data_IF_423960016682
#
_entry.id   IF_423960016682
#
_cell.length_a   1.000
_cell.length_b   1.000
_cell.length_c   1.000
_cell.angle_alpha   90.00
_cell.angle_beta   90.00
_cell.angle_gamma   90.00
#
_symmetry.space_group_name_H-M   'P 1'
#
loop_
_entity.id
_entity.type
_entity.pdbx_description
1 polymer ?
#
# COMPACT_ATOMS: atom_id res chain seq x y z
N UNK A 1 -0.78 1.79 25.34
CA UNK A 1 -0.29 1.39 23.69
C UNK A 1 1.14 0.96 23.84
N UNK A 2 1.43 0.09 23.35
CA UNK A 2 2.90 -0.52 23.59
C UNK A 2 3.70 0.24 22.25
N UNK A 3 4.46 0.69 22.71
CA UNK A 3 5.59 1.54 21.86
C UNK A 3 6.17 0.09 20.27
N UNK A 4 6.43 0.80 19.47
CA UNK A 4 7.18 0.01 18.29
C UNK A 4 8.42 0.09 18.78
N UNK A 5 8.88 -1.76 19.04
CA UNK A 5 10.28 -1.76 19.33
C UNK A 5 11.24 -0.76 19.01
N UNK A 6 12.29 -0.54 19.71
CA UNK A 6 13.02 0.80 20.35
C UNK A 6 14.41 0.52 19.53
N UNK A 7 14.46 -1.04 19.08
CA UNK A 7 16.14 -1.01 18.61
C UNK A 7 16.23 -1.57 17.10
N UNK A 8 15.55 -1.57 16.44
CA UNK A 8 15.66 -1.15 15.30
C UNK A 8 15.87 0.08 14.28
N UNK A 9 16.70 0.53 13.90
CA UNK A 9 16.97 1.87 13.36
C UNK A 9 16.34 2.30 12.12
N UNK A 10 15.78 3.69 11.88
CA UNK A 10 14.92 4.04 11.00
C UNK A 10 13.49 5.06 11.46
N UNK A 11 12.77 5.04 10.31
CA UNK A 11 11.84 6.19 10.70
C UNK A 11 10.58 5.44 11.75
N UNK A 12 10.21 6.18 12.75
CA UNK A 12 8.91 5.59 13.26
C UNK A 12 7.45 6.56 13.79
N UNK A 13 6.63 5.44 12.79
CA UNK A 13 4.85 6.12 13.04
C UNK A 13 4.93 6.24 14.64
N UNK A 14 4.20 7.43 14.77
CA UNK A 14 3.55 7.58 16.11
C UNK A 14 2.33 6.91 16.09
N UNK A 15 1.37 6.18 17.72
CA UNK A 15 0.10 5.84 17.98
C UNK A 15 -0.67 7.12 17.40
N UNK A 16 -1.58 6.63 17.22
CA UNK A 16 -2.71 7.32 16.75
C UNK A 16 -3.53 7.46 18.17
N UNK A 17 -4.02 8.75 18.12
CA UNK A 17 -4.25 9.77 19.73
C UNK A 17 -6.00 9.64 19.84
N UNK A 18 -6.31 8.98 18.95
CA UNK A 18 -8.26 9.02 19.25
C UNK A 18 -8.74 7.65 19.75
N UNK A 19 -9.99 8.25 20.52
CA UNK A 19 -10.71 7.39 21.10
C UNK A 19 -11.20 6.17 20.49
N UNK A 20 -10.63 4.87 20.32
CA UNK A 20 -11.40 3.57 19.62
C UNK A 20 -12.66 3.37 20.38
N UNK A 21 -13.23 2.79 21.23
CA UNK A 21 -14.50 3.05 21.85
C UNK A 21 -15.40 3.86 21.21
N UNK A 22 -14.92 5.05 19.98
CA UNK A 22 -16.03 5.40 19.68
C UNK A 22 -16.31 5.21 18.27
N UNK A 23 -15.38 4.04 17.81
CA UNK A 23 -15.58 3.65 16.47
C UNK A 23 -16.98 3.46 15.86
N UNK A 24 -17.24 4.06 14.98
CA UNK A 24 -18.45 3.48 13.52
C UNK A 24 -17.52 2.83 12.80
N UNK A 25 -17.56 1.98 12.14
CA UNK A 25 -17.78 1.26 11.12
C UNK A 25 -18.81 1.33 10.23
N UNK A 26 -18.37 2.22 9.02
CA UNK A 26 -19.60 2.06 8.01
C UNK A 26 -19.29 1.31 6.65
N UNK A 27 -18.29 0.95 6.60
CA UNK A 27 -18.34 0.03 5.38
C UNK A 27 -16.97 -0.56 4.67
N UNK A 28 -16.40 -1.71 4.24
CA UNK A 28 -15.76 -2.01 3.90
C UNK A 28 -15.28 -1.23 2.23
N UNK A 29 -13.73 -0.67 2.33
CA UNK A 29 -13.15 -0.11 0.64
C UNK A 29 -12.67 -1.23 0.43
N UNK A 30 -12.87 -1.25 -0.84
CA UNK A 30 -11.18 -2.23 -1.83
C UNK A 30 -12.78 -3.36 -2.14
N UNK A 31 -12.35 -4.49 -2.80
CA UNK A 31 -13.41 -5.16 -3.65
C UNK A 31 -12.85 -6.71 -2.47
N UNK A 32 -14.16 -7.33 -2.23
CA UNK A 32 -13.51 -8.90 -1.69
C UNK A 32 -13.32 -10.00 -2.67
N UNK A 33 -12.09 -9.38 -3.48
CA UNK A 33 -11.40 -10.29 -4.35
C UNK A 33 -10.48 -11.29 -3.57
N UNK A 34 -10.95 -12.13 -3.50
CA UNK A 34 -10.11 -13.13 -3.16
C UNK A 34 -8.97 -13.58 -4.75
N UNK A 35 -8.20 -12.99 -4.28
CA UNK A 35 -7.13 -13.04 -5.50
C UNK A 35 -7.32 -14.71 -6.21
N UNK A 36 -7.36 -15.00 -7.80
CA UNK A 36 -7.78 -15.87 -7.85
C UNK A 36 -6.26 -16.78 -7.94
N UNK A 37 -5.20 -16.28 -7.27
CA UNK A 37 -3.89 -16.57 -7.22
C UNK A 37 -4.06 -17.68 -5.92
N UNK A 38 -4.93 -17.02 -4.85
CA UNK A 38 -4.62 -17.75 -3.28
C UNK A 38 -3.81 -17.23 -2.34
N UNK A 39 -3.20 -15.84 -3.21
CA UNK A 39 -2.31 -15.00 -2.09
C UNK A 39 -3.11 -14.79 -0.91
N UNK A 40 -2.56 -14.44 0.17
CA UNK A 40 -3.54 -13.91 1.40
C UNK A 40 -2.96 -12.05 1.07
N UNK A 41 -4.25 -11.31 1.31
CA UNK A 41 -3.77 -9.81 0.90
C UNK A 41 -3.32 -8.99 2.36
N UNK A 42 -2.74 -8.49 2.16
CA UNK A 42 -2.01 -7.45 3.22
C UNK A 42 -2.75 -7.23 4.20
N UNK A 43 -3.74 -6.43 3.87
CA UNK A 43 -5.00 -5.99 4.59
C UNK A 43 -6.19 -6.18 4.25
N UNK A 44 -7.03 -5.48 5.05
CA UNK A 44 -8.30 -4.99 4.61
C UNK A 44 -8.55 -4.10 5.04
N UNK A 45 -9.32 -2.72 4.30
CA UNK A 45 -9.94 -1.20 4.84
C UNK A 45 -11.25 -0.75 4.73
N UNK A 46 -11.62 -0.12 5.74
CA UNK A 46 -12.63 -0.32 6.25
C UNK A 46 -12.96 1.72 6.44
N UNK A 47 -14.08 2.50 5.76
CA UNK A 47 -14.52 3.91 6.21
C UNK A 47 -15.01 3.55 7.50
N UNK A 48 -14.44 4.19 8.56
CA UNK A 48 -14.81 4.93 9.72
C UNK A 48 -15.29 5.60 10.17
N UNK A 49 -15.83 5.82 11.22
CA UNK A 49 -16.18 7.01 11.64
C UNK A 49 -15.33 7.01 13.28
N UNK A 50 -14.61 8.16 13.56
CA UNK A 50 -13.85 8.26 15.14
C UNK A 50 -14.34 9.51 15.59
N UNK A 51 -14.65 9.97 16.69
CA UNK A 51 -14.92 11.13 17.26
C UNK A 51 -15.79 12.20 16.01
N UNK A 52 -16.58 11.68 15.08
CA UNK A 52 -17.24 12.65 14.52
C UNK A 52 -16.55 12.69 13.22
N UNK A 53 -15.27 12.40 12.93
CA UNK A 53 -14.30 12.31 11.89
C UNK A 53 -14.11 11.00 10.92
N UNK A 54 -14.29 11.34 9.86
CA UNK A 54 -14.27 9.84 8.87
C UNK A 54 -12.69 9.88 8.45
N UNK A 55 -12.42 8.55 8.35
CA UNK A 55 -10.81 7.80 8.18
C UNK A 55 -11.30 6.38 7.62
N UNK A 56 -9.95 6.64 6.58
CA UNK A 56 -9.71 4.97 6.08
C UNK A 56 -9.00 4.31 7.50
N UNK A 57 -9.10 3.05 8.17
CA UNK A 57 -8.75 2.21 8.61
C UNK A 57 -8.10 1.03 8.47
N UNK A 58 -7.21 1.11 8.08
CA UNK A 58 -6.24 -0.41 7.18
C UNK A 58 -6.25 -1.22 8.41
N UNK A 59 -6.84 -2.56 8.07
CA UNK A 59 -5.81 -3.68 9.16
C UNK A 59 -5.35 -4.43 8.34
N UNK A 60 -4.84 -5.10 9.19
CA UNK A 60 -3.72 -5.83 8.89
C UNK A 60 -3.56 -6.97 8.55
N UNK A 61 -3.50 -8.28 7.72
CA UNK A 61 -3.28 -9.51 7.65
C UNK A 61 -2.22 -9.97 9.11
N UNK A 62 -1.76 -11.22 9.77
CA UNK A 62 -0.79 -11.39 10.08
C UNK A 62 -0.04 -12.66 9.19
N UNK A 63 1.64 -12.03 9.09
CA UNK A 63 2.08 -12.99 8.02
C UNK A 63 3.08 -13.80 9.18
N UNK A 64 3.46 -15.00 9.16
CA UNK A 64 4.25 -15.72 9.78
C UNK A 64 5.96 -15.30 9.37
N UNK A 65 7.06 -15.57 10.15
CA UNK A 65 8.42 -15.12 9.62
C UNK A 65 8.57 -16.03 7.83
N UNK A 66 7.86 -17.41 7.89
CA UNK A 66 8.50 -18.12 6.93
C UNK A 66 7.61 -17.44 5.55
N UNK A 67 6.58 -16.70 5.69
CA UNK A 67 5.75 -16.12 4.66
C UNK A 67 6.70 -14.90 4.41
N UNK A 68 7.32 -14.02 5.01
CA UNK A 68 7.35 -12.25 4.53
C UNK A 68 9.51 -12.68 4.54
N UNK A 69 10.02 -14.11 4.71
CA UNK A 69 11.24 -14.20 4.84
C UNK A 69 11.82 -13.97 2.90
N UNK A 70 12.78 -13.24 3.16
CA UNK A 70 13.16 -12.98 1.73
C UNK A 70 13.97 -14.12 0.87
N UNK A 71 13.60 -14.32 -0.27
CA UNK A 71 14.57 -15.22 -1.06
C UNK A 71 15.64 -15.02 -1.23
N UNK A 72 16.51 -15.22 -0.32
CA UNK A 72 18.10 -15.04 -0.63
C UNK A 72 18.91 -16.36 -0.89
N UNK A 73 20.12 -17.07 -1.68
CA UNK A 73 20.25 -17.47 -1.79
C UNK A 73 21.82 -17.82 -0.89
N UNK A 74 21.89 -18.95 -0.30
CA UNK A 74 23.10 -18.97 0.69
C UNK A 74 23.31 -17.87 1.81
N UNK A 75 22.66 -16.83 1.99
CA UNK A 75 22.60 -15.81 2.94
C UNK A 75 21.65 -15.78 3.97
N UNK A 76 20.94 -16.53 4.42
CA UNK A 76 19.78 -16.61 5.09
C UNK A 76 20.21 -16.31 6.51
N UNK A 77 22.01 -16.90 6.74
CA UNK A 77 22.57 -16.55 7.87
C UNK A 77 23.18 -14.95 8.47
N UNK A 78 22.72 -14.53 7.85
CA UNK A 78 22.84 -12.83 7.66
C UNK A 78 21.57 -12.17 8.18
N UNK A 79 20.21 -13.00 8.48
CA UNK A 79 19.32 -12.13 8.35
C UNK A 79 19.14 -12.38 10.48
N UNK A 80 17.91 -11.91 10.48
CA UNK A 80 17.12 -11.82 12.26
C UNK A 80 15.93 -11.67 11.73
N UNK A 81 15.11 -12.77 12.60
CA UNK A 81 13.88 -12.40 12.46
C UNK A 81 12.75 -11.11 12.75
N UNK A 82 13.97 -10.72 13.63
CA UNK A 82 13.58 -9.36 14.22
C UNK A 82 13.67 -8.27 13.04
N UNK A 83 14.68 -8.49 12.18
CA UNK A 83 14.83 -7.19 10.84
C UNK A 83 14.09 -7.61 10.44
N UNK A 84 13.91 -8.37 9.63
CA UNK A 84 13.20 -9.32 8.19
C UNK A 84 11.64 -8.88 8.76
N UNK A 85 11.13 -9.41 9.97
CA UNK A 85 9.96 -8.71 10.80
C UNK A 85 9.54 -7.12 10.23
N UNK A 86 10.50 -6.56 11.08
CA UNK A 86 10.50 -5.24 10.84
C UNK A 86 10.42 -4.33 9.62
N UNK A 87 11.35 -4.86 8.62
CA UNK A 87 11.76 -4.60 7.07
C UNK A 87 10.42 -4.90 6.59
N UNK A 88 10.01 -5.97 5.99
CA UNK A 88 9.30 -7.05 5.24
C UNK A 88 7.72 -7.13 5.49
N UNK A 89 7.49 -7.32 7.35
CA UNK A 89 5.79 -7.23 7.37
C UNK A 89 5.18 -6.30 6.80
N UNK A 90 3.98 -6.38 6.14
CA UNK A 90 3.48 -5.16 5.66
C UNK A 90 3.16 -4.12 6.59
N UNK A 91 2.99 -4.18 7.87
CA UNK A 91 2.18 -3.34 8.55
C UNK A 91 3.48 -2.36 8.75
N UNK A 92 4.56 -2.89 9.50
CA UNK A 92 6.28 -2.46 9.55
C UNK A 92 6.35 -1.41 8.36
N UNK A 93 6.45 -2.05 7.53
CA UNK A 93 6.83 -1.53 6.28
C UNK A 93 6.45 0.13 6.46
N UNK A 94 4.86 -0.15 5.75
CA UNK A 94 4.02 0.80 5.84
C UNK A 94 3.97 2.02 7.45
N UNK A 95 4.34 1.53 8.16
CA UNK A 95 4.23 2.24 9.58
C UNK A 95 5.81 2.83 9.21
N UNK A 96 6.53 2.57 8.67
CA UNK A 96 8.07 3.26 8.25
C UNK A 96 8.15 3.89 7.11
N UNK A 97 6.98 4.10 5.86
CA UNK A 97 7.25 4.81 5.19
C UNK A 97 6.34 6.13 5.35
N UNK A 98 5.35 5.82 6.38
CA UNK A 98 4.26 7.10 6.93
C UNK A 98 5.34 7.92 7.89
N UNK A 99 6.39 7.32 9.00
CA UNK A 99 7.07 7.77 9.80
C UNK A 99 7.95 8.51 8.99
N UNK A 100 8.64 8.30 8.00
CA UNK A 100 9.77 8.96 7.29
C UNK A 100 8.85 10.13 6.30
N UNK A 101 7.33 10.12 5.94
CA UNK A 101 6.91 11.26 5.13
C UNK A 101 6.64 12.26 6.31
N UNK A 102 5.89 11.85 7.80
CA UNK A 102 5.62 13.10 9.38
C UNK A 102 6.79 13.37 9.35
N UNK A 103 8.14 12.79 9.66
CA UNK A 103 9.41 13.25 10.19
C UNK A 103 9.98 14.63 9.10
N UNK A 104 9.97 14.73 7.81
CA UNK A 104 9.78 15.46 7.07
C UNK A 104 8.21 16.09 6.01
N UNK A 105 7.21 16.55 6.89
CA UNK A 105 6.46 17.12 6.84
C UNK A 105 5.71 16.82 5.38
N UNK A 106 6.00 15.72 4.47
CA UNK A 106 5.55 15.53 3.68
C UNK A 106 3.85 14.26 3.39
N UNK A 107 3.32 14.15 4.89
CA UNK A 107 2.66 13.10 4.53
C UNK A 107 0.97 13.50 3.82
N UNK A 108 0.88 14.88 3.48
CA UNK A 108 -0.47 15.22 3.08
C UNK A 108 -0.19 15.77 1.65
N UNK A 109 1.03 15.93 1.30
CA UNK A 109 1.71 16.22 -0.24
C UNK A 109 1.65 14.96 -0.87
N UNK A 110 3.11 14.59 -0.45
CA UNK A 110 3.35 12.99 -1.02
C UNK A 110 2.44 11.92 -1.08
N UNK A 111 1.80 11.74 -0.34
CA UNK A 111 0.88 10.81 -0.01
C UNK A 111 -0.95 11.59 0.73
N UNK A 112 -1.28 9.88 1.50
CA UNK A 112 -2.74 10.61 2.42
C UNK A 112 -1.81 10.50 3.05
N UNK A 113 -2.73 11.34 4.20
CA UNK A 113 -2.54 12.27 5.41
C UNK A 113 -2.29 10.92 6.16
N UNK A 114 -1.91 10.28 7.12
CA UNK A 114 -1.17 9.01 8.35
C UNK A 114 -1.25 9.86 9.70
N UNK A 115 -2.13 9.29 10.27
CA UNK A 115 -2.36 9.58 11.67
C UNK A 115 -2.03 8.93 12.86
N UNK A 116 -1.47 7.74 12.67
CA UNK A 116 -0.77 6.75 13.21
C UNK A 116 -0.90 5.77 13.36
N UNK A 117 -0.69 4.47 14.30
CA UNK A 117 -1.20 2.96 14.34
C UNK A 117 -2.31 2.47 15.32
N UNK A 118 -2.45 1.87 15.30
CA UNK A 118 -3.03 1.36 16.36
C UNK A 118 -3.21 -0.14 16.76
N UNK A 119 -3.39 -0.60 18.11
CA UNK A 119 -3.85 -2.53 18.28
C UNK A 119 -5.36 -2.09 18.25
N UNK A 120 -5.79 -2.82 17.45
CA UNK A 120 -7.33 -2.65 17.87
C UNK A 120 -7.82 -3.86 19.32
N UNK A 121 -8.28 -2.85 19.99
CA UNK A 121 -9.58 -4.35 21.21
C UNK A 121 -9.39 -4.82 20.72
N UNK A 122 -9.95 -6.21 21.77
CA UNK A 122 -10.63 -7.25 20.97
C UNK A 122 -12.38 -6.67 20.92
N UNK A 123 -12.44 -5.89 21.47
CA UNK A 123 -14.35 -5.79 21.38
C UNK A 123 -14.03 -4.89 19.67
N UNK A 124 -13.52 -4.38 18.75
CA UNK A 124 -13.14 -3.87 17.78
C UNK A 124 -12.89 -4.69 17.10
N UNK A 125 -12.52 -5.78 17.12
CA UNK A 125 -11.96 -6.76 16.58
C UNK A 125 -13.59 -7.53 16.16
N UNK A 126 -14.03 -7.72 17.34
CA UNK A 126 -15.32 -8.68 17.29
C UNK A 126 -16.86 -7.59 16.50
N UNK A 127 -16.66 -6.74 16.60
CA UNK A 127 -17.55 -5.58 16.34
C UNK A 127 -16.80 -6.09 14.52
N UNK A 128 -16.10 -6.04 13.93
CA UNK A 128 -15.63 -6.26 12.14
C UNK A 128 -16.37 -7.67 12.09
N UNK A 129 -15.74 -8.65 13.57
CA UNK A 129 -17.05 -10.12 12.51
C UNK A 129 -17.96 -9.56 12.73
N UNK A 130 -18.73 -9.37 14.07
CA UNK A 130 -20.15 -9.31 13.72
C UNK A 130 -21.00 -8.31 12.61
N UNK A 131 -20.15 -7.58 12.00
CA UNK A 131 -20.83 -6.54 11.10
C UNK A 131 -20.25 -6.95 9.91
N UNK A 132 -19.27 -7.24 9.20
CA UNK A 132 -19.01 -8.11 8.09
C UNK A 132 -18.60 -9.41 7.81
N UNK A 133 -18.02 -10.54 9.24
CA UNK A 133 -18.44 -11.84 8.65
C UNK A 133 -16.66 -12.10 8.22
N UNK A 134 -16.50 -11.06 9.01
CA UNK A 134 -14.62 -10.78 8.53
C UNK A 134 -13.82 -11.65 10.27
N UNK A 135 -13.23 -12.57 10.15
CA UNK A 135 -12.52 -12.92 11.07
C UNK A 135 -11.36 -13.60 10.38
N UNK A 136 -11.05 -14.31 9.45
CA UNK A 136 -9.70 -14.67 8.84
C UNK A 136 -8.77 -13.55 8.68
N UNK A 137 -7.75 -13.51 9.57
CA UNK A 137 -6.69 -12.89 9.45
C UNK A 137 -5.29 -13.18 9.07
N UNK A 138 -5.40 -14.28 8.71
CA UNK A 138 -4.41 -15.35 8.46
C UNK A 138 -3.53 -15.42 10.12
N UNK A 139 -4.03 -15.39 10.80
CA UNK A 139 -3.56 -15.38 12.38
C UNK A 139 -3.48 -16.95 12.51
N UNK A 140 -1.99 -17.33 13.02
CA UNK A 140 -1.17 -18.64 13.51
C UNK A 140 -1.23 -18.76 14.61
N UNK A 141 -0.80 -20.28 14.90
CA UNK A 141 -0.74 -20.34 16.67
C UNK A 141 0.35 -19.64 17.61
N UNK A 142 1.16 -18.90 16.61
CA UNK A 142 1.92 -18.57 17.51
C UNK A 142 1.73 -16.34 18.00
N UNK A 143 0.17 -16.11 17.01
CA UNK A 143 -0.18 -14.75 16.94
C UNK A 143 -1.65 -15.06 17.66
N UNK A 144 -1.57 -16.34 18.65
CA UNK A 144 -2.64 -16.52 19.36
C UNK A 144 -3.27 -15.57 20.56
N UNK A 145 -3.78 -14.90 20.86
CA UNK A 145 -3.65 -13.46 22.12
C UNK A 145 -3.49 -12.10 21.39
N UNK A 146 -2.99 -12.09 20.15
CA UNK A 146 -2.44 -10.94 19.48
C UNK A 146 -3.40 -10.33 19.09
N UNK A 147 -2.99 -8.65 19.39
CA UNK A 147 -4.52 -7.45 18.48
C UNK A 147 -4.55 -7.55 17.05
N UNK A 148 -4.86 -7.01 16.56
CA UNK A 148 -4.52 -7.20 15.32
C UNK A 148 -4.39 -5.63 15.08
N UNK A 149 -3.41 -5.32 14.22
CA UNK A 149 -2.49 -3.87 13.94
C UNK A 149 -3.41 -3.24 12.76
N UNK A 150 -3.42 -1.55 12.94
CA UNK A 150 -3.93 -1.04 12.23
C UNK A 150 -3.29 0.13 11.53
N UNK A 151 -3.61 1.03 11.02
CA UNK A 151 -2.95 2.29 10.51
C UNK A 151 -4.34 3.33 9.90
N UNK A 152 -4.34 4.44 10.88
CA UNK A 152 -5.67 5.10 11.01
C UNK A 152 -5.63 6.55 9.58
N UNK A 153 -6.08 6.56 8.54
CA UNK A 153 -5.62 7.70 7.15
C UNK A 153 -6.74 8.61 6.92
N UNK A 154 -6.32 9.35 6.31
CA UNK A 154 -7.22 10.27 5.74
C UNK A 154 -8.20 9.52 4.82
N UNK A 155 -9.75 9.62 4.63
CA UNK A 155 -10.33 8.97 3.68
C UNK A 155 -10.50 9.80 2.64
N UNK A 156 -10.35 8.93 1.30
CA UNK A 156 -10.05 9.71 0.04
C UNK A 156 -11.24 9.62 -0.23
N UNK A 157 -12.42 10.71 -0.56
CA UNK A 157 -13.31 10.83 -1.31
C UNK A 157 -13.84 10.76 -2.83
N UNK A 158 -12.64 10.54 -3.43
CA UNK A 158 -12.21 10.53 -5.01
C UNK A 158 -12.02 9.06 -4.85
N UNK A 159 -12.76 8.67 -6.48
CA UNK A 159 -12.38 7.26 -6.83
C UNK A 159 -11.61 7.52 -8.33
N UNK A 160 -10.95 8.52 -8.35
CA UNK A 160 -10.49 8.50 -9.72
C UNK A 160 -9.13 8.63 -9.20
N UNK A 161 -8.39 8.14 -10.06
CA UNK A 161 -6.74 7.73 -9.99
C UNK A 161 -6.28 9.37 -9.87
N UNK A 162 -6.27 10.46 -10.85
CA UNK A 162 -6.42 11.87 -10.92
C UNK A 162 -7.39 12.40 -9.74
N UNK A 163 -7.46 13.88 -9.60
CA UNK A 163 -8.38 14.37 -9.93
C UNK A 163 -7.75 16.04 -9.94
N UNK A 164 -7.82 16.57 -9.28
CA UNK A 164 -6.98 18.05 -9.63
C UNK A 164 -5.49 18.19 -9.99
N UNK A 165 -4.57 16.90 -9.54
CA UNK A 165 -3.51 16.47 -9.79
C UNK A 165 -3.25 15.96 -11.26
N UNK A 166 -2.49 16.75 -11.57
CA UNK A 166 -1.95 16.12 -13.38
C UNK A 166 -0.91 14.61 -13.04
N UNK A 167 -0.49 14.19 -13.84
CA UNK A 167 0.42 12.96 -14.31
C UNK A 167 2.04 13.28 -13.69
N UNK A 168 2.33 14.95 -14.49
CA UNK A 168 3.37 15.33 -14.14
C UNK A 168 3.91 15.52 -13.14
N UNK A 169 2.50 16.23 -12.22
CA UNK A 169 2.86 16.18 -10.98
C UNK A 169 2.82 15.06 -9.85
N UNK A 170 2.05 14.58 -10.22
CA UNK A 170 2.49 12.91 -9.83
C UNK A 170 3.59 12.10 -9.87
N UNK A 171 4.44 12.01 -11.08
CA UNK A 171 5.55 11.89 -11.05
C UNK A 171 6.55 12.50 -10.35
N UNK A 172 6.89 14.38 -10.40
CA UNK A 172 7.51 15.25 -9.72
C UNK A 172 7.26 14.22 -7.85
N UNK A 173 6.00 13.91 -7.23
CA UNK A 173 5.89 13.33 -5.95
C UNK A 173 6.54 12.62 -6.15
N UNK A 174 6.68 11.47 -6.73
CA UNK A 174 7.54 10.06 -7.05
C UNK A 174 8.91 10.38 -6.36
N UNK A 175 9.16 11.06 -7.32
CA UNK A 175 10.46 11.61 -7.37
C UNK A 175 10.70 12.20 -5.62
N UNK A 176 10.34 13.09 -5.33
CA UNK A 176 10.93 13.37 -4.08
C UNK A 176 10.38 12.12 -2.85
N UNK A 177 9.45 11.45 -3.57
CA UNK A 177 9.44 10.67 -2.52
C UNK A 177 10.35 9.71 -2.38
N UNK A 178 11.50 9.26 -3.67
CA UNK A 178 12.33 8.35 -3.64
C UNK A 178 13.55 9.41 -3.40
N UNK A 179 13.75 10.31 -3.87
CA UNK A 179 14.38 11.19 -2.76
C UNK A 179 14.72 11.43 -1.23
N UNK A 180 13.36 10.69 -0.71
CA UNK A 180 13.35 10.59 0.73
C UNK A 180 13.61 9.68 1.44
N UNK A 181 14.28 8.19 0.41
CA UNK A 181 14.48 7.10 0.86
C UNK A 181 13.19 6.09 0.75
N UNK A 182 12.23 6.76 -0.02
CA UNK A 182 10.73 6.05 0.17
C UNK A 182 10.81 5.11 -1.15
N UNK A 183 10.35 3.78 -1.19
CA UNK A 183 10.56 3.50 -2.67
C UNK A 183 9.10 2.56 -2.61
N UNK A 184 8.36 2.91 -3.00
CA UNK A 184 6.65 2.33 -3.30
C UNK A 184 6.48 0.67 -3.23
N UNK A 185 7.35 0.54 -3.97
CA UNK A 185 7.47 -1.12 -4.98
C UNK A 185 6.11 -1.67 -5.34
N UNK A 186 4.88 -0.67 -5.37
CA UNK A 186 3.62 -1.28 -5.57
C UNK A 186 2.75 -0.17 -6.60
N UNK A 187 3.86 0.68 -7.25
CA UNK A 187 3.18 1.71 -8.18
C UNK A 187 2.31 0.80 -9.16
N UNK A 188 0.61 1.61 -9.08
CA UNK A 188 -0.11 1.33 -9.78
C UNK A 188 -1.60 1.91 -9.57
N UNK A 189 -2.07 2.00 -10.72
CA UNK A 189 -3.25 2.76 -10.71
C UNK A 189 -4.22 2.60 -9.85
N UNK A 190 -4.72 1.21 -9.11
CA UNK A 190 -5.24 0.92 -7.79
C UNK A 190 -4.66 2.05 -7.06
N UNK A 191 -3.64 2.07 -6.79
CA UNK A 191 -2.96 2.53 -5.20
C UNK A 191 -3.04 4.03 -5.68
N UNK A 192 -3.61 4.78 -6.10
CA UNK A 192 -3.29 6.25 -6.48
C UNK A 192 -5.29 6.62 -6.30
N UNK A 193 -5.63 7.69 -5.23
CA UNK A 193 -7.05 8.27 -5.57
C UNK A 193 -6.07 9.63 -5.83
N UNK A 194 -7.45 10.42 -6.69
CA UNK A 194 -7.12 11.68 -6.54
C UNK A 194 -5.55 12.36 -6.77
N UNK A 195 -5.07 11.85 -7.20
CA UNK A 195 -3.55 12.02 -7.27
C UNK A 195 -2.46 11.61 -6.07
N UNK A 196 -2.93 10.52 -5.23
CA UNK A 196 -2.39 11.01 -3.65
C UNK A 196 -2.03 8.98 -3.66
N UNK A 197 -0.71 8.99 -2.91
CA UNK A 197 -0.42 7.30 -2.91
C UNK A 197 -0.94 7.23 -2.16
N UNK A 198 -1.82 6.33 -1.48
CA UNK A 198 -2.37 5.64 0.23
C UNK A 198 -1.73 3.99 0.56
N UNK A 199 -1.03 3.44 -0.33
CA UNK A 199 -0.39 2.02 0.30
C UNK A 199 1.24 1.96 0.30
N UNK A 200 1.53 1.68 1.15
CA UNK A 200 2.98 1.29 1.37
C UNK A 200 3.26 0.09 1.78
N UNK A 201 2.60 -0.99 2.17
CA UNK A 201 2.53 -2.16 2.67
C UNK A 201 3.85 -3.39 2.50
N UNK A 202 4.21 -2.73 1.24
CA UNK A 202 5.66 -3.39 0.51
C UNK A 202 6.68 -1.92 0.30
N UNK A 203 6.84 -1.20 0.86
CA UNK A 203 7.48 0.23 0.42
C UNK A 203 9.35 -0.19 0.79
N UNK A 204 9.92 0.04 0.24
CA UNK A 204 11.10 -0.12 0.99
C UNK A 204 11.92 1.45 1.38
N UNK A 205 12.04 1.33 2.64
CA UNK A 205 12.04 2.70 3.49
C UNK A 205 13.56 2.26 4.14
N UNK A 206 14.64 3.55 3.99
CA UNK A 206 16.03 3.67 4.56
C UNK A 206 15.74 3.90 6.34
N UNK A 207 16.62 3.32 6.60
CA UNK A 207 17.11 1.88 6.25
C UNK A 207 16.67 0.63 5.81
N UNK A 208 17.06 -0.19 4.87
CA UNK A 208 16.39 -1.23 4.46
C UNK A 208 17.17 -2.60 4.41
N UNK A 209 16.79 -3.83 4.71
CA UNK A 209 17.37 -5.06 4.41
C UNK A 209 17.38 -5.17 2.87
N UNK A 210 16.74 -4.77 1.97
CA UNK A 210 16.55 -4.77 0.45
C UNK A 210 17.74 -3.81 -0.27
N UNK A 211 18.61 -2.99 0.28
CA UNK A 211 19.46 -2.09 0.35
C UNK A 211 20.54 -2.65 0.73
N UNK A 212 20.68 -3.59 1.21
CA UNK A 212 22.13 -4.18 1.63
C UNK A 212 22.87 -4.83 0.92
N UNK A 213 23.94 -3.91 0.58
CA UNK A 213 24.87 -4.76 -0.70
C UNK A 213 25.75 -5.78 0.23
N UNK A 214 25.32 -6.72 1.23
CA UNK A 214 26.16 -8.08 1.80
C UNK A 214 25.02 -8.70 0.72
N UNK A 215 23.55 -8.34 0.87
CA UNK A 215 22.68 -9.32 0.57
C UNK A 215 22.64 -9.37 -1.14
N UNK A 216 22.47 -8.17 -1.75
CA UNK A 216 22.16 -7.54 -3.10
C UNK A 216 23.32 -6.81 -3.42
N UNK A 217 23.12 -7.49 -4.87
CA UNK A 217 24.19 -6.74 -5.76
C UNK A 217 24.16 -5.21 -5.96
N UNK A 218 24.69 -4.43 -6.62
CA UNK A 218 24.19 -2.88 -6.65
C UNK A 218 23.34 -2.79 -7.83
N UNK A 219 23.45 -3.32 -8.72
CA UNK A 219 22.48 -3.50 -10.13
C UNK A 219 20.98 -4.07 -9.50
N UNK A 220 20.91 -4.73 -8.91
CA UNK A 220 19.63 -5.12 -7.99
C UNK A 220 19.39 -4.50 -7.29
N UNK A 221 19.71 -3.46 -6.45
CA UNK A 221 19.28 -2.45 -5.81
C UNK A 221 19.19 -1.56 -6.70
N UNK A 222 19.50 -0.94 -7.84
CA UNK A 222 19.70 0.04 -8.57
C UNK A 222 18.29 -0.41 -9.60
N UNK A 223 18.37 -1.34 -9.83
CA UNK A 223 16.75 -2.07 -10.63
C UNK A 223 15.41 -1.24 -9.63
N UNK A 224 15.54 -2.08 -8.24
CA UNK A 224 14.52 -1.31 -7.38
C UNK A 224 14.18 0.23 -7.03
N UNK A 225 15.35 1.10 -7.36
CA UNK A 225 15.27 2.00 -6.95
C UNK A 225 14.62 2.95 -7.87
N UNK A 226 14.90 1.92 -9.46
CA UNK A 226 14.20 2.82 -10.35
C UNK A 226 12.78 2.48 -10.99
N UNK A 227 12.63 0.98 -10.22
CA UNK A 227 11.15 0.49 -10.44
C UNK A 227 10.18 1.15 -10.46
N UNK A 228 9.58 2.05 -9.31
CA UNK A 228 8.80 2.97 -8.94
C UNK A 228 8.12 4.13 -9.75
N UNK A 229 9.43 4.76 -10.85
CA UNK A 229 9.32 5.58 -11.86
C UNK A 229 9.05 5.06 -13.36
N UNK A 230 9.51 3.76 -13.79
CA UNK A 230 9.21 2.96 -15.06
C UNK A 230 7.33 2.07 -14.72
N UNK A 231 7.35 2.17 -13.52
CA UNK A 231 6.06 1.48 -13.39
C UNK A 231 4.95 2.90 -13.63
N UNK A 232 5.52 3.83 -12.60
CA UNK A 232 4.44 5.39 -13.11
C UNK A 232 4.53 5.36 -14.27
N UNK A 233 5.34 5.68 -15.39
CA UNK A 233 5.36 6.01 -16.45
C UNK A 233 4.46 4.87 -17.45
N UNK A 234 4.51 3.64 -17.38
CA UNK A 234 3.97 2.58 -17.84
C UNK A 234 2.02 2.60 -17.53
N UNK A 235 1.87 3.45 -16.34
CA UNK A 235 0.80 2.94 -15.91
C UNK A 235 0.27 4.60 -16.47
N UNK A 236 0.56 5.56 -16.76
CA UNK A 236 0.23 6.51 -17.14
C UNK A 236 -0.08 6.44 -18.73
N UNK A 237 1.36 5.86 -19.65
CA UNK A 237 0.88 5.13 -20.85
C UNK A 237 -0.35 4.55 -21.94
N UNK A 238 -0.31 3.32 -20.68
CA UNK A 238 -1.92 2.54 -21.03
C UNK A 238 -3.46 3.58 -19.93
N UNK A 239 -3.02 4.44 -19.21
CA UNK A 239 -4.08 5.02 -19.39
C UNK A 239 -4.49 6.43 -20.35
N UNK A 240 -3.53 6.91 -21.02
CA UNK A 240 -4.07 7.79 -22.27
C UNK A 240 -3.81 6.85 -22.94
N UNK A 241 -3.66 5.67 -23.49
CA UNK A 241 -4.23 4.40 -24.67
C UNK A 241 -6.03 4.36 -24.69
N UNK A 242 -6.14 3.82 -23.12
CA UNK A 242 -7.75 3.68 -22.94
C UNK A 242 -8.11 4.92 -22.95
N UNK A 243 -8.07 6.22 -23.02
CA UNK A 243 -8.71 7.49 -23.33
C UNK A 243 -9.25 7.77 -25.23
N UNK A 244 -8.13 7.07 -25.25
CA UNK A 244 -8.60 7.37 -27.00
C UNK A 244 -9.36 6.59 -28.47
N UNK A 245 -10.30 6.88 -28.64
CA UNK A 245 -11.52 5.67 -28.91
C UNK A 245 -10.44 5.51 -30.21
N UNK A 246 -10.38 4.03 -30.11
CA UNK A 246 -9.77 3.12 -30.89
C UNK A 246 -11.07 3.63 -32.77
N UNK A 247 -10.63 4.10 -33.43
CA UNK A 247 -11.16 4.47 -34.91
C UNK A 247 -11.79 3.23 -35.33
N UNK A 248 -12.50 3.22 -35.53
CA UNK A 248 -13.65 2.29 -36.41
C UNK A 248 -13.01 2.32 -37.78
N UNK A 249 -12.64 0.82 -38.30
CA UNK A 249 -12.13 0.58 -39.74
C UNK A 249 -13.22 1.31 -40.45
N UNK A 250 -12.94 2.14 -41.29
CA UNK A 250 -13.84 2.38 -42.22
C UNK A 250 -14.41 1.23 -43.47
N UNK A 251 -15.25 0.90 -43.14
CA UNK A 251 -15.81 0.01 -44.10
C UNK A 251 -15.50 0.40 -45.64
N UNK A 252 -14.53 -0.39 -46.16
CA UNK A 252 -14.52 -0.09 -47.88
C UNK A 252 -15.64 -0.54 -47.81
N UNK A 253 -16.64 0.11 -49.25
CA UNK A 253 -17.42 0.16 -49.90
C UNK A 253 -16.88 -0.58 -50.98
N UNK A 254 -16.77 -1.45 -51.51
CA UNK A 254 -16.81 -2.45 -52.91
C UNK A 254 -18.02 -1.74 -53.60
N UNK A 255 -17.94 -0.99 -54.77
CA UNK A 255 -18.76 -0.89 -55.76
C UNK A 255 -18.67 -2.16 -56.60
N UNK A 256 -19.60 -2.69 -56.43
CA UNK A 256 -19.67 -3.73 -57.71
C UNK A 256 -20.89 -2.71 -58.68
N UNK A 257 -19.78 -2.36 -59.75
CA UNK A 257 -20.61 -2.39 -60.67
C UNK A 257 -20.85 -3.36 -62.08
N UNK A 258 -21.93 -4.16 -61.55
CA UNK A 258 -22.27 -5.32 -63.15
C UNK A 258 -23.36 -4.31 -63.44
N UNK A 259 -22.48 -3.93 -64.61
CA UNK A 259 -23.40 -4.38 -65.97
C UNK A 259 -24.92 -4.74 -66.27
N UNK A 260 -25.75 -4.12 -66.73
CA UNK A 260 -27.03 -4.28 -67.74
C UNK A 260 -27.33 -3.24 -68.41
N UNK A 261 -27.48 -3.70 -69.67
CA UNK A 261 -27.73 -2.92 -71.02
C UNK A 261 -27.49 -2.07 -72.06
#
# INVERSE_FOLDING_TARGET
>A
MTPLPHRITGPKLRPFNGKLDTIQFQKVLGSNVKTSSGEIPHSRVFQVNIEGKTYALKVFNFFSIQEIWPTILGKDHLLKDNVVRHHLDPFYAECRAFGRLIENNKDDKLAVRCYGYVFLPHTVEHQIERQFGISDWNRKAEDNGSQLRAIIKDYIKWKTVCNRTSFETMRKNLEELNELGIYNMDIRKDNYLGGRLFDFSIAITVPHLSLWLKLRSKEQIFEDMDDDLECFDDMVERMRERRTPRAKPVAVIEETDASRS
#
